data_IF_146773672108
#
_entry.id   IF_146773672108
#
_cell.length_a   1.000
_cell.length_b   1.000
_cell.length_c   1.000
_cell.angle_alpha   90.00
_cell.angle_beta   90.00
_cell.angle_gamma   90.00
#
_symmetry.space_group_name_H-M   'P 1'
#
loop_
_entity.id
_entity.type
_entity.pdbx_description
1 polymer ?
#
# COMPACT_ATOMS: atom_id res chain seq x y z
N UNK A 1 0.15 1.31 -2.67
CA UNK A 1 1.33 2.24 -3.49
C UNK A 1 0.96 2.51 -5.20
N UNK A 2 1.49 3.05 -5.69
CA UNK A 2 1.14 3.27 -7.01
C UNK A 2 2.17 4.06 -7.78
N UNK A 3 2.53 3.89 -8.84
CA UNK A 3 4.01 4.19 -9.20
C UNK A 3 3.32 4.30 -11.31
N UNK A 4 3.59 5.36 -11.71
CA UNK A 4 3.00 6.49 -12.82
C UNK A 4 3.60 5.80 -14.15
N UNK A 5 4.41 5.28 -14.05
CA UNK A 5 4.70 4.05 -15.38
C UNK A 5 4.32 2.78 -15.18
N UNK A 6 3.29 2.11 -14.30
CA UNK A 6 2.50 1.72 -14.41
C UNK A 6 1.00 1.93 -13.56
N UNK A 7 0.46 2.62 -14.68
CA UNK A 7 -0.71 3.43 -14.52
C UNK A 7 -2.01 2.98 -14.36
N UNK A 8 -1.85 1.83 -13.96
CA UNK A 8 -3.59 1.07 -14.06
C UNK A 8 -3.15 0.19 -12.76
N UNK A 9 -2.28 0.02 -11.87
CA UNK A 9 -2.17 -0.81 -11.35
C UNK A 9 -1.92 -0.08 -9.43
N UNK A 10 -2.58 -0.59 -8.71
CA UNK A 10 -2.51 -0.20 -7.48
C UNK A 10 -1.98 -1.40 -6.44
N UNK A 11 -0.89 -1.21 -5.90
CA UNK A 11 -0.12 -2.33 -5.04
C UNK A 11 -0.80 -2.08 -3.48
N UNK A 12 -0.56 -3.43 -3.17
CA UNK A 12 -1.11 -3.88 -1.31
C UNK A 12 0.30 -4.44 -1.27
N UNK A 13 0.85 -4.46 0.30
CA UNK A 13 2.41 -4.97 0.36
C UNK A 13 2.18 -4.86 2.20
N UNK A 14 2.70 -5.66 2.41
CA UNK A 14 2.93 -6.14 3.64
C UNK A 14 4.66 -6.26 3.93
N UNK A 15 5.17 -5.38 5.20
CA UNK A 15 6.99 -5.80 5.30
C UNK A 15 7.14 -5.83 6.59
N UNK A 16 7.98 -7.10 6.60
CA UNK A 16 8.17 -7.52 7.90
C UNK A 16 9.50 -8.47 8.02
N UNK A 17 10.36 -8.58 9.42
CA UNK A 17 12.05 -9.19 9.47
C UNK A 17 11.74 -10.21 7.94
N UNK A 18 11.04 -10.76 8.29
CA UNK A 18 10.30 -12.40 6.86
C UNK A 18 10.52 -12.08 5.68
N UNK A 19 9.82 -11.13 5.51
CA UNK A 19 8.94 -10.40 4.05
C UNK A 19 9.29 -9.46 3.73
N UNK A 20 10.67 -9.13 3.08
CA UNK A 20 10.62 -7.93 2.82
C UNK A 20 11.26 -7.58 1.66
N UNK A 21 11.48 -6.33 1.39
CA UNK A 21 12.42 -6.02 -0.10
C UNK A 21 13.40 -6.61 -0.57
N UNK A 22 14.53 -5.89 1.08
CA UNK A 22 15.79 -6.00 0.37
C UNK A 22 16.36 -7.33 0.38
N UNK A 23 15.39 -8.45 0.43
CA UNK A 23 16.05 -9.85 0.46
C UNK A 23 15.00 -10.34 -0.49
N UNK A 24 13.71 -10.09 -1.07
CA UNK A 24 12.98 -10.48 -2.33
C UNK A 24 11.64 -11.50 -1.64
N UNK A 25 11.46 -10.72 -0.37
CA UNK A 25 10.71 -11.78 -0.20
C UNK A 25 9.29 -11.23 0.59
N UNK A 26 9.08 -9.83 -0.09
CA UNK A 26 8.47 -9.50 0.63
C UNK A 26 6.70 -10.01 0.01
N UNK A 27 5.50 -9.48 0.63
CA UNK A 27 4.37 -10.17 0.28
C UNK A 27 3.40 -9.05 -0.58
N UNK A 28 3.43 -8.52 -1.79
CA UNK A 28 2.34 -7.63 -2.23
C UNK A 28 1.33 -8.27 -3.41
N UNK A 29 0.82 -7.63 -3.88
CA UNK A 29 -0.31 -8.10 -4.39
C UNK A 29 -0.71 -6.61 -5.54
N UNK A 30 -0.91 -6.54 -6.72
CA UNK A 30 -1.61 -5.41 -7.32
C UNK A 30 -2.79 -5.83 -7.89
N UNK A 31 -3.62 -4.27 -7.89
CA UNK A 31 -5.01 -4.56 -8.28
C UNK A 31 -5.52 -3.55 -9.44
N UNK A 32 -5.52 -4.05 -10.24
CA UNK A 32 -5.95 -3.50 -11.79
C UNK A 32 -6.92 -2.06 -11.14
N UNK A 33 -6.94 -0.71 -11.54
CA UNK A 33 -7.77 -0.06 -11.27
C UNK A 33 -7.79 0.99 -12.17
N UNK A 34 -8.77 1.17 -13.74
CA UNK A 34 -8.85 1.85 -14.47
C UNK A 34 -8.55 3.37 -14.15
N UNK A 35 -7.16 4.08 -14.66
CA UNK A 35 -7.29 5.34 -14.23
C UNK A 35 -7.31 5.93 -13.37
N UNK A 36 -6.66 5.32 -12.27
CA UNK A 36 -6.57 5.38 -10.50
C UNK A 36 -5.80 6.99 -10.29
N UNK A 37 -5.71 7.48 -11.34
CA UNK A 37 -5.23 9.09 -11.34
C UNK A 37 -6.02 10.10 -11.87
N UNK A 38 -6.70 9.78 -12.00
CA UNK A 38 -7.89 10.81 -13.02
C UNK A 38 -9.34 11.00 -11.68
N UNK A 39 -9.42 9.62 -10.69
CA UNK A 39 -10.66 9.92 -10.07
C UNK A 39 -10.54 9.93 -8.44
N UNK A 40 -11.11 10.16 -7.18
CA UNK A 40 -11.27 9.84 -6.11
C UNK A 40 -11.06 8.13 -6.14
N UNK A 41 -10.44 7.53 -5.09
CA UNK A 41 -10.54 6.00 -4.65
C UNK A 41 -10.83 6.25 -3.11
N UNK A 42 -11.78 5.05 -2.99
CA UNK A 42 -10.83 4.86 -1.64
C UNK A 42 -10.38 3.48 -1.26
N UNK A 43 -8.94 4.14 -0.25
CA UNK A 43 -8.07 3.11 -0.35
C UNK A 43 -8.34 2.82 1.46
N UNK A 44 -8.70 1.23 1.91
CA UNK A 44 -9.05 1.01 3.41
C UNK A 44 -8.03 -0.25 3.71
N UNK A 45 -7.59 -0.41 5.12
CA UNK A 45 -6.87 -0.89 5.48
C UNK A 45 -7.91 -1.69 6.77
N UNK A 46 -8.44 -3.15 6.58
CA UNK A 46 -8.54 -3.41 7.80
C UNK A 46 -7.87 -4.47 8.17
N UNK A 47 -7.61 -3.97 9.30
CA UNK A 47 -6.40 -5.05 10.47
C UNK A 47 -6.65 -5.14 12.09
N UNK A 48 -6.82 -6.39 12.39
CA UNK A 48 -6.95 -7.31 13.37
C UNK A 48 -6.15 -8.24 13.92
N UNK A 49 -6.06 -8.66 14.97
CA UNK A 49 -4.61 -9.79 15.42
C UNK A 49 -4.18 -10.81 14.54
N UNK A 50 -5.60 -11.36 13.80
CA UNK A 50 -5.35 -12.42 12.93
C UNK A 50 -4.90 -12.24 11.74
N UNK A 51 -5.49 -10.64 10.80
CA UNK A 51 -5.02 -10.44 9.54
C UNK A 51 -5.00 -9.05 9.24
N UNK A 52 -4.10 -8.75 7.84
CA UNK A 52 -4.28 -7.31 7.53
C UNK A 52 -5.19 -7.35 6.33
N UNK A 53 -5.58 -6.51 5.27
CA UNK A 53 -6.19 -6.71 4.30
C UNK A 53 -6.58 -5.48 4.04
N UNK A 54 -5.92 -5.14 2.39
CA UNK A 54 -6.38 -3.92 1.84
C UNK A 54 -7.55 -3.79 0.99
N UNK A 55 -8.40 -2.82 0.43
CA UNK A 55 -9.05 -2.40 -0.26
C UNK A 55 -9.01 -1.43 -0.87
N UNK A 56 -9.52 -1.55 -2.41
CA UNK A 56 -9.84 -0.38 -3.00
C UNK A 56 -11.36 0.14 -3.39
N UNK A 57 -12.25 0.97 -2.82
CA UNK A 57 -13.53 1.03 -3.39
C UNK A 57 -14.49 -0.29 -2.89
N UNK A 58 -14.26 -0.57 -1.60
CA UNK A 58 -14.60 -2.13 -1.02
C UNK A 58 -14.39 -3.50 -1.77
N UNK A 59 -13.31 -3.18 -3.12
CA UNK A 59 -12.91 -4.41 -3.55
C UNK A 59 -11.56 -5.09 -2.49
N UNK A 60 -11.48 -6.06 -2.37
CA UNK A 60 -10.66 -6.43 -1.39
C UNK A 60 -9.41 -7.28 -2.14
N UNK A 61 -8.15 -7.04 -2.20
CA UNK A 61 -7.17 -7.64 -3.28
C UNK A 61 -5.83 -8.01 -2.37
N UNK A 62 -5.96 -7.44 -1.65
CA UNK A 62 -4.46 -8.48 -0.64
C UNK A 62 -4.70 -8.80 0.89
N UNK A 63 -4.44 -9.64 1.20
CA UNK A 63 -4.51 -10.48 2.39
C UNK A 63 -3.15 -10.84 3.24
N UNK A 64 -2.47 -10.44 4.35
CA UNK A 64 -1.31 -10.43 4.84
C UNK A 64 -2.09 -11.18 6.01
N UNK A 65 -2.15 -12.85 6.80
CA UNK A 65 -2.09 -13.72 7.60
C UNK A 65 -1.10 -13.92 8.68
N UNK A 66 -1.67 -13.78 9.77
CA UNK A 66 -0.76 -14.01 11.01
C UNK A 66 -0.27 -15.27 11.19
N UNK A 67 0.95 -15.70 10.82
CA UNK A 67 1.26 -17.28 10.80
C UNK A 67 1.47 -17.76 11.80
N UNK A 68 1.34 -16.88 13.40
CA UNK A 68 1.20 -17.59 14.37
C UNK A 68 2.92 -17.75 14.98
N UNK A 69 4.05 -17.27 14.37
CA UNK A 69 5.01 -17.80 14.05
C UNK A 69 6.26 -16.58 14.75
N UNK A 70 5.26 -15.50 15.02
CA UNK A 70 6.22 -14.42 16.16
C UNK A 70 6.72 -13.22 15.52
N UNK A 71 7.13 -11.80 15.98
CA UNK A 71 7.27 -10.83 15.53
C UNK A 71 8.21 -11.05 13.86
N UNK A 72 9.10 -11.73 13.68
CA UNK A 72 9.56 -11.68 12.38
C UNK A 72 8.87 -11.67 11.59
N UNK A 73 7.54 -12.49 11.28
CA UNK A 73 6.49 -12.98 10.50
C UNK A 73 5.37 -11.51 10.52
N UNK A 74 5.11 -11.41 11.78
CA UNK A 74 3.50 -10.59 12.06
C UNK A 74 4.07 -9.82 13.11
N UNK A 75 4.88 -8.50 12.90
CA UNK A 75 4.83 -7.42 13.74
C UNK A 75 3.79 -6.51 14.40
N UNK A 76 2.49 -6.87 13.37
CA UNK A 76 1.32 -6.37 13.40
C UNK A 76 0.58 -6.03 14.28
N UNK A 77 1.24 -6.26 15.34
CA UNK A 77 0.82 -6.02 17.33
C UNK A 77 1.09 -4.77 18.06
N UNK A 78 1.83 -3.97 17.26
CA UNK A 78 2.18 -3.04 17.51
C UNK A 78 1.56 -1.69 17.27
N UNK A 79 1.93 -0.22 17.84
CA UNK A 79 1.05 0.58 17.37
C UNK A 79 2.11 1.46 15.95
N UNK A 80 1.36 1.72 14.95
CA UNK A 80 1.47 2.21 14.10
C UNK A 80 0.95 3.55 13.71
N UNK A 81 2.12 4.34 12.52
CA UNK A 81 1.19 5.64 12.75
C UNK A 81 1.08 6.06 10.91
N UNK A 82 0.01 6.04 10.34
CA UNK A 82 -0.01 6.45 8.98
C UNK A 82 0.87 7.77 8.41
N UNK A 83 1.36 7.09 7.14
CA UNK A 83 2.25 7.88 6.65
C UNK A 83 1.71 7.73 4.83
N UNK A 84 1.33 9.25 4.64
CA UNK A 84 0.93 9.95 3.06
C UNK A 84 2.38 10.55 2.53
N UNK A 85 2.34 10.33 1.17
CA UNK A 85 3.56 10.57 0.59
C UNK A 85 3.58 10.72 -1.05
N UNK A 86 3.92 11.68 -1.77
CA UNK A 86 4.50 11.42 -2.88
C UNK A 86 5.75 11.63 -3.73
N UNK A 87 6.50 10.64 -3.52
CA UNK A 87 7.92 10.36 -3.60
C UNK A 87 8.31 10.31 -5.44
N UNK A 88 9.28 11.20 -5.82
CA UNK A 88 9.87 11.72 -7.43
C UNK A 88 11.17 10.89 -7.18
N UNK A 89 11.02 9.68 -8.05
CA UNK A 89 12.57 9.13 -8.44
C UNK A 89 12.39 7.45 -7.67
N UNK A 90 13.64 7.39 -7.19
CA UNK A 90 13.80 6.10 -6.67
C UNK A 90 13.87 4.82 -7.02
N UNK A 91 14.46 3.79 -6.03
CA UNK A 91 14.88 2.38 -6.82
C UNK A 91 13.27 1.60 -7.48
N UNK A 92 12.19 2.38 -7.12
CA UNK A 92 11.47 1.73 -7.59
C UNK A 92 10.76 2.98 -8.51
N UNK A 93 9.78 3.85 -8.15
CA UNK A 93 9.68 5.39 -8.68
C UNK A 93 10.11 5.67 -9.89
N UNK A 94 11.32 5.88 -9.95
CA UNK A 94 12.48 5.96 -11.35
C UNK A 94 13.22 5.05 -11.58
N UNK A 95 12.37 3.77 -11.79
CA UNK A 95 12.89 2.49 -12.51
C UNK A 95 12.72 3.16 -13.94
N UNK A 96 12.49 4.00 -14.37
CA UNK A 96 12.65 4.64 -15.97
C UNK A 96 12.86 5.64 -16.51
N UNK A 97 13.66 6.46 -15.34
CA UNK A 97 13.86 7.88 -14.83
C UNK A 97 12.61 8.52 -14.59
N UNK A 98 12.84 10.15 -14.43
CA UNK A 98 12.06 11.33 -14.32
C UNK A 98 10.99 11.77 -15.40
N UNK A 99 9.86 11.44 -15.99
CA UNK A 99 9.61 12.75 -16.97
C UNK A 99 9.11 13.75 -16.21
N UNK A 100 10.35 15.19 -16.63
CA UNK A 100 10.20 16.43 -16.47
C UNK A 100 8.80 17.09 -17.35
N UNK A 101 8.53 16.89 -17.78
CA UNK A 101 7.54 17.14 -18.70
C UNK A 101 5.92 17.62 -18.08
N UNK A 102 5.71 15.95 -17.48
CA UNK A 102 4.88 15.82 -16.22
C UNK A 102 4.29 16.67 -15.12
N UNK A 103 5.45 17.81 -14.82
CA UNK A 103 5.23 18.15 -13.83
C UNK A 103 4.53 19.62 -13.71
N UNK A 104 3.58 20.05 -12.50
CA UNK A 104 3.94 19.56 -11.24
C UNK A 104 3.36 18.39 -11.07
N UNK A 105 3.21 17.30 -10.40
CA UNK A 105 2.45 16.44 -9.35
C UNK A 105 1.25 16.71 -8.77
N UNK A 106 0.65 16.21 -8.33
CA UNK A 106 -0.27 15.93 -6.69
C UNK A 106 -0.76 15.30 -6.50
N UNK A 107 -1.06 15.16 -5.18
CA UNK A 107 -1.43 13.68 -4.47
C UNK A 107 -2.85 14.31 -3.46
N UNK A 108 -3.87 14.37 -3.82
CA UNK A 108 -4.91 15.00 -3.48
C UNK A 108 -5.82 13.58 -2.61
N UNK A 109 -6.17 14.32 -1.19
CA UNK A 109 -6.57 13.57 -0.37
C UNK A 109 -8.12 14.32 0.48
N UNK A 110 -9.28 13.90 0.05
CA UNK A 110 -10.03 14.42 0.86
C UNK A 110 -10.48 14.08 2.16
N UNK A 111 -10.29 12.59 2.72
CA UNK A 111 -10.11 12.51 4.12
C UNK A 111 -9.28 11.37 4.18
N UNK A 112 -9.20 11.25 5.62
CA UNK A 112 -8.30 10.21 6.12
C UNK A 112 -9.54 9.64 7.31
N UNK A 113 -9.89 8.72 7.93
CA UNK A 113 -10.50 7.84 8.41
C UNK A 113 -9.83 7.03 8.99
N UNK A 114 -10.18 6.53 11.21
CA UNK A 114 -9.03 5.62 11.54
C UNK A 114 -10.79 5.49 12.29
N UNK A 115 -10.85 3.99 12.39
CA UNK A 115 -12.05 3.46 13.27
C UNK A 115 -11.71 1.91 14.16
N UNK A 116 -12.37 2.12 15.14
CA UNK A 116 -11.76 1.44 16.00
C UNK A 116 -13.38 -0.11 15.57
N UNK A 117 -12.58 -1.03 15.68
CA UNK A 117 -13.97 -2.42 15.66
C UNK A 117 -14.27 -2.59 16.68
N UNK A 118 -15.64 -1.95 17.00
CA UNK A 118 -16.40 -2.29 18.92
C UNK A 118 -17.13 -3.61 18.16
N UNK A 119 -16.94 -4.65 19.09
CA UNK A 119 -17.45 -5.95 19.66
C UNK A 119 -18.96 -5.52 19.53
#
# INVERSE_FOLDING_TARGET
EYVGYEPDTIYGSAHTKTYNHTIGTQKTAGLFVKDPHLNYYVYALEWDEKEYRIFVDDTHYFTFKNEGSGFAVYPFDKRFHLLINLAIGGNWGGKYGIDRSLFPHQLSVDYVRVYEFND
#
